data_IF_345346339647
#
_entry.id   IF_345346339647
#
_cell.length_a   1.000
_cell.length_b   1.000
_cell.length_c   1.000
_cell.angle_alpha   90.00
_cell.angle_beta   90.00
_cell.angle_gamma   90.00
#
_symmetry.space_group_name_H-M   'P 1'
#
loop_
_entity.id
_entity.type
_entity.pdbx_description
1 polymer ?
#
# COMPACT_ATOMS: atom_id res chain seq x y z
N UNK A 1 -34.92 26.49 65.19
CA UNK A 1 -34.47 25.58 65.44
C UNK A 1 -34.14 24.43 64.43
N UNK A 2 -32.53 24.52 64.09
CA UNK A 2 -32.24 23.35 62.88
C UNK A 2 -30.80 23.38 63.36
N UNK A 3 -30.63 22.03 63.36
CA UNK A 3 -29.14 21.45 63.78
C UNK A 3 -28.24 21.41 62.61
N UNK A 4 -27.45 21.98 62.57
CA UNK A 4 -26.27 21.89 61.74
C UNK A 4 -25.07 20.53 61.98
N UNK A 5 -25.01 19.80 61.49
CA UNK A 5 -24.13 18.26 61.48
C UNK A 5 -22.95 18.82 60.53
N UNK A 6 -21.98 18.99 61.88
CA UNK A 6 -20.28 19.20 61.14
C UNK A 6 -20.08 17.76 60.67
N UNK A 7 -20.02 17.43 59.71
CA UNK A 7 -19.18 16.35 59.04
C UNK A 7 -17.52 16.81 58.86
N UNK A 8 -17.51 15.91 60.33
CA UNK A 8 -15.38 15.56 60.45
C UNK A 8 -14.67 14.79 59.65
N UNK A 9 -14.41 15.24 58.50
CA UNK A 9 -13.05 14.61 57.71
C UNK A 9 -11.85 14.28 58.63
N UNK A 10 -11.99 13.58 59.36
CA UNK A 10 -10.76 12.50 59.59
C UNK A 10 -10.57 11.22 59.24
N UNK A 11 -9.27 11.39 58.19
CA UNK A 11 -8.90 10.15 58.03
C UNK A 11 -8.17 10.14 57.15
N UNK A 12 -6.70 10.85 56.92
CA UNK A 12 -5.88 10.83 56.09
C UNK A 12 -5.04 9.72 57.08
N UNK A 13 -5.33 8.67 56.47
CA UNK A 13 -4.51 7.50 57.26
C UNK A 13 -3.39 7.36 56.10
N UNK A 14 -2.13 7.64 57.04
CA UNK A 14 -0.83 6.96 56.29
C UNK A 14 -0.50 6.11 55.45
N UNK A 15 -0.62 5.73 54.19
CA UNK A 15 -0.92 4.32 53.02
C UNK A 15 1.06 4.12 53.57
N UNK A 16 0.96 3.00 53.93
CA UNK A 16 2.76 2.37 54.13
C UNK A 16 3.13 2.61 52.72
N UNK A 17 4.70 2.70 52.75
CA UNK A 17 5.61 3.16 51.68
C UNK A 17 5.32 1.83 50.68
N UNK A 18 4.86 0.83 51.40
CA UNK A 18 4.75 -0.52 50.36
C UNK A 18 3.68 -0.26 49.57
N UNK A 19 2.42 0.33 49.96
CA UNK A 19 1.29 0.10 48.93
C UNK A 19 1.88 1.33 47.66
N UNK A 20 2.17 2.38 48.15
CA UNK A 20 2.78 3.63 47.16
C UNK A 20 3.28 2.56 45.97
N UNK A 21 4.65 1.88 46.65
CA UNK A 21 5.08 1.06 45.86
C UNK A 21 4.17 0.15 45.08
N UNK A 22 4.23 -0.71 45.30
CA UNK A 22 2.73 -1.58 44.70
C UNK A 22 1.75 -0.51 43.48
N UNK A 23 1.50 0.51 43.84
CA UNK A 23 0.38 1.55 43.04
C UNK A 23 1.78 1.98 42.35
N UNK A 24 2.89 2.52 42.03
CA UNK A 24 3.20 2.77 41.18
C UNK A 24 4.02 1.62 40.29
N UNK A 25 4.57 0.83 40.80
CA UNK A 25 4.86 -0.70 39.66
C UNK A 25 3.15 -1.17 39.13
N UNK A 26 2.18 -1.22 39.61
CA UNK A 26 1.22 -1.33 38.79
C UNK A 26 0.73 -0.23 37.50
N UNK A 27 0.55 0.96 37.68
CA UNK A 27 0.58 1.81 36.91
C UNK A 27 1.48 1.85 35.91
N UNK A 28 2.94 1.39 36.37
CA UNK A 28 4.06 1.10 35.30
C UNK A 28 4.03 -0.38 34.73
N UNK A 29 3.40 -1.32 35.12
CA UNK A 29 3.12 -2.59 34.34
C UNK A 29 1.64 -2.47 33.48
N UNK A 30 1.15 -1.46 33.57
CA UNK A 30 -0.20 -0.59 32.63
C UNK A 30 0.41 -0.08 31.15
N UNK A 31 1.62 -0.01 31.26
CA UNK A 31 2.15 0.99 29.77
C UNK A 31 3.01 -0.01 28.76
N UNK A 32 2.84 -1.05 29.36
CA UNK A 32 3.51 -2.16 28.11
C UNK A 32 2.31 -3.00 27.21
N UNK A 33 2.77 -1.96 26.15
CA UNK A 33 1.88 -2.64 24.35
C UNK A 33 2.61 -3.81 24.10
N UNK A 34 1.76 -4.78 24.58
CA UNK A 34 1.97 -6.34 23.94
C UNK A 34 1.03 -6.27 22.27
N UNK A 35 2.15 -6.83 21.63
CA UNK A 35 1.83 -6.78 20.82
C UNK A 35 0.74 -8.41 20.58
N UNK A 36 -0.74 -7.63 19.80
CA UNK A 36 -1.98 -8.36 20.12
C UNK A 36 -1.93 -9.31 18.53
N UNK A 37 -1.45 -10.29 18.47
CA UNK A 37 -2.16 -10.95 17.07
C UNK A 37 -3.90 -11.09 16.89
N UNK A 38 -3.78 -11.10 15.04
CA UNK A 38 -5.19 -10.59 14.89
C UNK A 38 -6.01 -12.12 15.15
N UNK A 39 -7.24 -12.20 15.63
CA UNK A 39 -7.76 -13.32 15.77
C UNK A 39 -8.67 -13.50 14.14
N UNK A 40 -9.46 -14.99 14.22
CA UNK A 40 -9.44 -15.30 12.89
C UNK A 40 -10.76 -14.50 12.32
N UNK A 41 -11.65 -14.48 13.84
CA UNK A 41 -12.67 -13.33 13.28
C UNK A 41 -12.68 -11.78 12.66
N UNK A 42 -11.65 -11.11 13.45
CA UNK A 42 -10.66 -10.31 13.03
C UNK A 42 -10.47 -10.05 11.20
N UNK A 43 -9.88 -11.46 11.20
CA UNK A 43 -9.51 -11.46 9.83
C UNK A 43 -10.53 -11.62 8.80
N UNK A 44 -11.41 -12.49 8.98
CA UNK A 44 -12.96 -12.67 8.27
C UNK A 44 -13.31 -11.30 8.06
N UNK A 45 -13.75 -10.65 9.29
CA UNK A 45 -14.66 -9.16 8.86
C UNK A 45 -14.00 -8.28 8.18
N UNK A 46 -12.47 -8.27 8.28
CA UNK A 46 -11.54 -7.85 7.63
C UNK A 46 -11.79 -8.06 5.94
N UNK A 47 -11.47 -9.33 5.78
CA UNK A 47 -11.87 -9.88 4.23
C UNK A 47 -12.90 -9.66 3.34
N UNK A 48 -14.29 -9.76 4.75
CA UNK A 48 -15.73 -9.34 3.94
C UNK A 48 -15.77 -7.56 3.41
N UNK A 49 -15.02 -6.75 4.28
CA UNK A 49 -15.53 -5.43 3.90
C UNK A 49 -14.47 -5.16 2.93
N UNK A 50 -13.11 -5.94 3.08
CA UNK A 50 -12.16 -5.55 1.92
C UNK A 50 -12.44 -6.13 0.27
N UNK A 51 -13.51 -7.23 0.62
CA UNK A 51 -14.02 -8.01 -0.69
C UNK A 51 -14.59 -6.97 -1.46
N UNK A 52 -15.86 -6.46 -0.20
CA UNK A 52 -16.73 -5.55 -0.77
C UNK A 52 -16.44 -4.19 -1.45
N UNK A 53 -15.38 -3.73 -0.88
CA UNK A 53 -14.88 -2.49 -1.45
C UNK A 53 -14.20 -2.64 -2.54
N UNK A 54 -13.17 -4.02 -3.21
CA UNK A 54 -12.63 -3.54 -4.04
C UNK A 54 -13.14 -3.59 -5.24
N UNK A 55 -14.38 -4.14 -5.72
CA UNK A 55 -15.10 -4.43 -6.63
C UNK A 55 -16.47 -3.34 -6.40
N UNK A 56 -15.95 -2.30 -5.27
CA UNK A 56 -17.32 -0.97 -5.21
C UNK A 56 -16.93 0.10 -6.63
N UNK A 57 -18.04 0.57 -7.01
CA UNK A 57 -18.27 1.96 -7.91
C UNK A 57 -17.68 1.52 -9.33
N UNK A 58 -17.27 0.24 -9.67
CA UNK A 58 -17.02 -0.13 -11.21
C UNK A 58 -18.34 0.10 -12.10
N UNK A 59 -17.70 0.93 -13.04
CA UNK A 59 -18.99 0.74 -14.18
C UNK A 59 -19.29 -0.68 -14.87
N UNK A 60 -20.44 -1.04 -14.65
CA UNK A 60 -21.13 -2.56 -15.54
C UNK A 60 -20.59 -2.29 -17.01
N UNK A 61 -20.19 -3.71 -17.23
CA UNK A 61 -19.66 -3.92 -18.72
C UNK A 61 -21.33 -3.97 -19.15
N UNK A 62 -21.66 -3.34 -20.32
CA UNK A 62 -22.96 -3.28 -20.87
C UNK A 62 -22.24 -3.65 -22.22
N UNK A 63 -20.84 -3.86 -23.11
CA UNK A 63 -20.75 -4.11 -24.46
C UNK A 63 -19.34 -4.48 -24.25
N UNK A 64 -19.25 -5.54 -25.66
CA UNK A 64 -17.95 -5.52 -25.85
C UNK A 64 -16.44 -4.68 -25.51
N UNK A 65 -15.65 -5.32 -24.71
CA UNK A 65 -14.86 -4.02 -23.94
C UNK A 65 -13.61 -3.71 -25.26
N UNK A 66 -13.11 -2.46 -25.66
CA UNK A 66 -12.39 -1.85 -26.60
C UNK A 66 -11.23 -2.08 -25.69
N UNK A 67 -9.77 -1.92 -26.73
CA UNK A 67 -8.58 -1.76 -26.25
C UNK A 67 -8.54 -0.38 -25.10
N UNK A 68 -8.70 0.77 -25.74
CA UNK A 68 -9.34 2.04 -24.92
C UNK A 68 -9.45 2.07 -23.86
N UNK A 69 -11.25 0.78 -23.86
CA UNK A 69 -11.82 0.96 -22.35
C UNK A 69 -10.99 -0.53 -21.56
N UNK A 70 -10.24 -1.00 -21.92
CA UNK A 70 -9.59 -2.14 -21.42
C UNK A 70 -8.59 -1.54 -20.66
N UNK A 71 -7.93 -0.50 -21.18
CA UNK A 71 -6.69 0.39 -20.50
C UNK A 71 -7.26 1.39 -19.87
N UNK A 72 -8.13 2.26 -19.94
CA UNK A 72 -8.81 3.09 -18.91
C UNK A 72 -9.66 2.53 -17.76
N UNK A 73 -10.14 0.91 -17.67
CA UNK A 73 -10.83 0.11 -16.60
C UNK A 73 -9.38 -0.19 -16.03
N UNK A 74 -8.20 -0.41 -16.21
CA UNK A 74 -7.01 -0.43 -15.31
C UNK A 74 -6.42 0.32 -15.10
N UNK A 75 -5.90 1.42 -15.85
CA UNK A 75 -5.84 2.59 -15.26
C UNK A 75 -6.64 3.27 -13.88
N UNK A 76 -8.29 2.93 -14.15
CA UNK A 76 -9.07 3.29 -12.78
C UNK A 76 -9.27 2.54 -11.75
N UNK A 77 -8.96 1.05 -11.97
CA UNK A 77 -9.45 0.12 -11.13
C UNK A 77 -8.28 -0.78 -10.73
N UNK A 78 -7.26 -0.82 -11.02
CA UNK A 78 -5.86 -1.88 -11.20
C UNK A 78 -5.48 -1.63 -9.61
N UNK A 79 -5.21 -3.17 -9.01
CA UNK A 79 -4.97 -2.73 -7.38
C UNK A 79 -3.70 -2.04 -7.44
N UNK A 80 -2.68 -2.87 -8.14
CA UNK A 80 -1.45 -2.00 -7.80
C UNK A 80 -0.82 -0.82 -8.37
N UNK A 81 -2.10 0.21 -9.09
CA UNK A 81 -1.12 1.25 -9.52
C UNK A 81 -2.30 1.91 -9.10
N UNK A 82 -3.17 1.39 -7.97
CA UNK A 82 -4.21 2.25 -6.66
C UNK A 82 -3.25 1.88 -5.47
N UNK A 83 -2.24 1.03 -5.24
CA UNK A 83 -1.42 0.73 -4.06
C UNK A 83 -0.09 2.03 -4.16
N UNK A 84 0.73 1.62 -5.84
CA UNK A 84 1.52 2.62 -5.62
C UNK A 84 0.76 4.34 -5.98
N UNK A 85 -0.14 4.85 -5.77
CA UNK A 85 -0.96 6.25 -6.23
C UNK A 85 -0.76 6.35 -4.41
N UNK A 86 -1.08 5.06 -3.39
CA UNK A 86 -1.14 5.67 -2.53
C UNK A 86 0.13 5.97 -1.37
N UNK A 87 1.10 4.68 -1.95
CA UNK A 87 2.26 5.02 -1.63
C UNK A 87 3.11 6.61 -1.82
N UNK A 88 3.04 6.84 -3.14
CA UNK A 88 3.38 8.18 -3.91
C UNK A 88 3.01 9.76 -2.66
N UNK A 89 1.29 9.18 -2.33
CA UNK A 89 1.23 9.82 -1.08
C UNK A 89 1.08 10.28 -0.16
N UNK A 90 1.91 8.86 0.79
CA UNK A 90 2.14 8.42 1.39
C UNK A 90 3.82 8.99 1.62
N UNK A 91 4.79 9.31 0.46
CA UNK A 91 5.92 9.72 0.50
C UNK A 91 6.09 10.97 -0.16
N UNK A 92 4.91 11.79 -0.59
CA UNK A 92 4.36 13.56 0.02
C UNK A 92 4.14 13.80 0.92
N UNK A 93 3.35 13.38 1.98
CA UNK A 93 2.91 13.52 3.25
C UNK A 93 4.17 13.50 4.16
N UNK A 94 4.97 12.57 4.16
CA UNK A 94 6.48 12.49 4.65
C UNK A 94 7.31 13.77 4.03
N UNK A 95 7.59 14.41 2.91
CA UNK A 95 8.15 15.04 2.56
C UNK A 95 7.51 16.69 2.59
N UNK A 96 6.06 16.91 2.71
CA UNK A 96 5.54 18.20 3.31
C UNK A 96 5.95 18.13 4.79
N UNK A 97 5.60 16.55 5.55
CA UNK A 97 5.95 16.81 7.30
C UNK A 97 7.40 17.31 7.48
N UNK A 98 8.22 16.67 6.97
CA UNK A 98 10.14 17.09 6.97
C UNK A 98 9.83 18.44 6.72
N UNK A 99 9.32 19.05 6.00
CA UNK A 99 9.36 20.15 5.38
C UNK A 99 9.20 21.29 6.85
N UNK A 100 8.12 20.72 7.53
CA UNK A 100 7.79 21.53 8.98
C UNK A 100 9.23 21.72 10.18
N UNK A 101 10.15 20.38 10.28
CA UNK A 101 11.41 20.51 10.57
C UNK A 101 11.96 22.12 10.66
N UNK A 102 12.40 22.32 9.50
CA UNK A 102 13.00 23.43 9.23
C UNK A 102 12.18 24.85 9.94
N UNK A 103 11.04 25.12 10.41
CA UNK A 103 10.63 25.92 11.22
C UNK A 103 10.97 25.94 12.54
N UNK A 104 10.50 27.09 12.84
CA UNK A 104 10.45 27.32 14.87
C UNK A 104 9.26 26.73 15.33
N UNK A 105 9.98 26.29 16.31
CA UNK A 105 8.99 25.26 17.43
C UNK A 105 8.32 26.01 18.63
N UNK A 106 7.39 26.09 18.21
CA UNK A 106 6.37 27.21 19.87
C UNK A 106 5.96 25.94 20.41
N UNK A 107 6.63 26.00 22.10
CA UNK A 107 6.24 25.43 22.81
C UNK A 107 5.14 26.47 24.08
N UNK A 108 3.96 26.07 24.60
CA UNK A 108 2.87 26.19 25.59
C UNK A 108 3.33 25.44 26.32
N UNK A 109 3.89 26.18 27.90
CA UNK A 109 3.87 25.33 28.64
C UNK A 109 2.75 25.91 29.87
N UNK A 110 2.34 25.44 30.81
CA UNK A 110 1.24 25.51 32.04
C UNK A 110 1.76 24.43 32.92
N UNK A 111 1.87 24.44 34.32
CA UNK A 111 2.06 24.34 35.20
C UNK A 111 1.12 24.79 36.27
N UNK A 112 0.95 24.08 37.40
CA UNK A 112 0.59 24.22 38.84
C UNK A 112 1.02 23.71 40.24
N UNK A 113 1.62 24.28 40.82
CA UNK A 113 2.33 23.67 42.08
C UNK A 113 1.49 24.42 43.17
N UNK A 114 1.28 23.08 44.26
CA UNK A 114 1.29 23.77 45.19
C UNK A 114 1.47 22.87 46.69
N UNK A 115 1.56 23.84 47.62
CA UNK A 115 1.86 22.92 49.14
C UNK A 115 1.27 22.99 50.23
N UNK A 116 0.98 21.91 51.15
CA UNK A 116 0.65 21.99 52.00
C UNK A 116 1.34 23.42 53.15
N UNK A 117 2.72 23.38 52.99
CA UNK A 117 3.61 24.18 54.25
C UNK A 117 4.11 25.51 53.54
N UNK A 118 4.46 26.75 54.07
CA UNK A 118 5.90 27.11 53.49
C UNK A 118 7.00 26.71 53.11
N UNK A 119 7.76 26.89 52.33
CA UNK A 119 9.26 27.04 52.21
C UNK A 119 9.65 27.89 52.71
N UNK A 120 10.10 27.88 54.27
CA UNK A 120 11.11 28.75 54.71
C UNK A 120 12.54 28.58 54.71
N UNK A 121 13.03 29.71 55.05
CA UNK A 121 14.57 29.93 55.08
C UNK A 121 14.80 31.13 55.92
N UNK A 122 16.49 31.42 56.11
CA UNK A 122 16.77 32.26 56.61
C UNK A 122 17.72 33.19 55.37
N UNK A 123 17.44 34.18 55.72
CA UNK A 123 18.11 35.02 54.71
C UNK A 123 19.45 36.10 55.51
N UNK A 124 20.26 36.37 54.52
CA UNK A 124 21.45 37.00 55.22
C UNK A 124 21.62 38.55 54.48
N UNK A 125 21.51 39.62 55.65
CA UNK A 125 21.45 41.17 54.69
C UNK A 125 22.81 41.04 53.77
N UNK A 126 22.87 42.14 52.90
CA UNK A 126 23.44 42.18 51.52
C UNK A 126 24.82 43.17 52.65
N UNK A 127 24.29 44.31 52.90
CA UNK A 127 25.13 45.05 53.39
C UNK A 127 25.49 44.83 54.79
N UNK A 128 25.19 44.20 55.37
CA UNK A 128 25.43 44.04 57.10
C UNK A 128 26.39 42.92 57.59
N UNK A 129 25.50 41.48 56.52
CA UNK A 129 26.26 40.19 56.30
C UNK A 129 25.48 39.43 57.93
N UNK A 130 24.40 39.92 58.32
CA UNK A 130 23.82 39.86 59.56
C UNK A 130 22.55 38.50 58.82
N UNK A 131 22.67 37.60 59.83
CA UNK A 131 21.93 36.21 59.43
C UNK A 131 20.60 36.76 60.11
N UNK A 132 18.70 36.59 59.78
CA UNK A 132 18.23 37.00 60.32
C UNK A 132 17.26 35.54 60.73
N UNK A 133 17.18 36.05 62.17
CA UNK A 133 16.94 34.81 63.37
C UNK A 133 15.41 34.48 63.15
N UNK A 134 14.38 35.53 61.78
CA UNK A 134 13.06 34.86 61.84
C UNK A 134 13.02 34.28 60.40
N UNK A 135 12.15 33.16 60.40
CA UNK A 135 12.59 32.33 58.86
C UNK A 135 11.57 33.19 58.00
N UNK A 136 12.00 33.45 56.58
CA UNK A 136 11.22 34.13 55.67
C UNK A 136 10.63 33.17 54.21
N UNK A 137 10.02 33.62 54.37
CA UNK A 137 9.49 32.68 52.60
C UNK A 137 9.38 33.46 51.74
N UNK A 138 10.23 33.35 50.44
CA UNK A 138 10.50 34.00 48.72
C UNK A 138 9.47 33.32 48.11
N UNK A 139 9.02 32.19 48.52
CA UNK A 139 8.05 31.13 47.49
C UNK A 139 6.81 30.94 48.01
N UNK A 140 5.69 31.42 46.71
CA UNK A 140 4.32 31.46 47.24
C UNK A 140 3.85 29.54 47.53
N UNK A 141 2.50 29.70 48.42
CA UNK A 141 2.41 28.32 48.83
C UNK A 141 2.04 27.94 47.25
N UNK A 142 0.99 28.15 46.72
CA UNK A 142 0.38 27.89 45.57
C UNK A 142 0.73 28.88 44.04
N UNK A 143 1.56 28.12 42.72
CA UNK A 143 2.30 28.90 42.41
C UNK A 143 1.37 28.76 40.46
N UNK A 144 0.71 29.25 39.69
CA UNK A 144 0.52 28.95 38.35
C UNK A 144 1.56 29.42 37.59
N UNK A 145 2.68 28.86 36.86
CA UNK A 145 3.06 29.23 35.78
C UNK A 145 2.99 28.52 34.58
N UNK A 146 2.79 29.68 33.64
CA UNK A 146 2.38 29.84 32.36
C UNK A 146 3.45 30.54 31.36
N UNK A 147 4.09 29.83 30.69
CA UNK A 147 4.95 30.08 29.20
C UNK A 147 4.65 29.56 28.08
N UNK A 148 5.36 30.50 27.28
CA UNK A 148 5.19 30.59 25.69
C UNK A 148 6.89 30.31 25.78
N UNK A 149 7.12 29.45 24.48
CA UNK A 149 8.83 29.07 24.58
C UNK A 149 9.03 29.04 23.29
N UNK A 150 9.62 30.16 22.20
CA UNK A 150 9.64 29.93 20.87
C UNK A 150 11.15 29.29 20.88
N UNK A 151 11.76 28.79 19.96
CA UNK A 151 12.85 28.17 19.88
C UNK A 151 13.27 28.46 18.63
N UNK A 152 14.24 27.85 17.91
CA UNK A 152 14.76 28.20 16.89
C UNK A 152 16.38 27.91 16.52
N UNK A 153 16.95 26.47 16.37
CA UNK A 153 17.75 25.92 16.12
C UNK A 153 18.51 26.59 14.59
N UNK A 154 19.44 27.48 14.42
CA UNK A 154 19.67 27.73 13.59
C UNK A 154 21.02 27.17 12.43
N UNK A 155 21.69 26.61 13.36
CA UNK A 155 22.31 25.43 13.23
C UNK A 155 22.06 24.43 12.45
N UNK A 156 20.85 23.67 12.77
CA UNK A 156 20.25 22.53 12.61
C UNK A 156 19.50 22.54 11.56
N UNK A 157 19.25 23.86 11.16
CA UNK A 157 18.07 24.36 9.83
C UNK A 157 19.07 24.59 8.58
N UNK A 158 20.49 23.45 8.50
CA UNK A 158 21.46 23.08 7.14
C UNK A 158 21.08 21.75 7.19
N UNK A 159 21.32 21.31 8.70
CA UNK A 159 20.71 19.49 8.82
C UNK A 159 18.99 19.19 8.19
N UNK A 160 17.87 20.16 8.86
CA UNK A 160 16.95 20.06 8.30
C UNK A 160 16.66 20.16 6.55
N UNK A 161 17.13 21.21 6.51
CA UNK A 161 16.73 21.42 4.59
C UNK A 161 17.29 20.40 3.73
N UNK A 162 18.40 19.62 4.33
CA UNK A 162 18.88 18.64 3.36
C UNK A 162 18.19 17.32 3.99
N UNK A 163 17.98 17.13 5.10
CA UNK A 163 16.73 16.05 5.33
C UNK A 163 15.32 16.36 4.40
N UNK A 164 14.83 17.64 4.17
CA UNK A 164 13.79 18.01 3.48
C UNK A 164 13.94 17.41 2.59
N UNK A 165 14.90 18.00 1.68
CA UNK A 165 15.15 18.23 0.28
C UNK A 165 15.66 16.21 -0.04
N UNK A 166 15.89 15.74 0.05
CA UNK A 166 16.44 14.24 1.09
C UNK A 166 15.03 13.70 0.65
N UNK A 167 14.03 14.22 1.49
CA UNK A 167 11.97 13.23 1.25
C UNK A 167 11.54 13.82 -0.12
N UNK A 168 11.85 15.04 -0.62
CA UNK A 168 11.40 15.58 -1.33
C UNK A 168 12.34 14.54 -2.67
N UNK A 169 12.93 14.34 -2.87
CA UNK A 169 13.50 13.18 -3.81
C UNK A 169 13.17 11.70 -3.75
N UNK A 170 12.82 11.41 -2.06
CA UNK A 170 12.02 10.27 -1.99
C UNK A 170 10.88 10.12 -2.57
N UNK A 171 10.15 11.52 -2.63
CA UNK A 171 8.80 11.41 -3.57
C UNK A 171 8.84 10.92 -4.71
N UNK A 172 9.87 11.91 -5.41
CA UNK A 172 10.07 11.69 -6.85
C UNK A 172 10.58 10.43 -7.12
N UNK A 173 11.10 9.93 -6.41
CA UNK A 173 11.60 8.22 -6.93
C UNK A 173 9.91 7.52 -7.07
N UNK A 174 9.14 8.08 -5.94
CA UNK A 174 7.90 7.00 -5.77
C UNK A 174 6.93 7.36 -6.94
N UNK A 175 7.17 8.70 -7.50
CA UNK A 175 6.57 9.22 -8.57
C UNK A 175 7.12 8.42 -9.96
N UNK A 176 8.52 8.40 -9.96
CA UNK A 176 9.25 7.28 -11.14
C UNK A 176 8.53 5.92 -11.14
N UNK A 177 8.76 5.49 -9.58
CA UNK A 177 7.62 3.98 -9.81
C UNK A 177 6.59 4.10 -9.93
N UNK A 178 5.72 4.90 -10.04
CA UNK A 178 4.69 4.58 -10.07
C UNK A 178 3.80 4.85 -11.71
N UNK A 179 4.91 5.71 -12.41
CA UNK A 179 5.14 5.56 -13.75
C UNK A 179 5.53 4.10 -14.63
N UNK A 180 6.54 3.92 -13.80
CA UNK A 180 6.95 2.64 -14.09
C UNK A 180 5.63 1.27 -14.35
N UNK A 181 5.14 1.32 -12.83
CA UNK A 181 3.69 0.25 -12.91
C UNK A 181 2.65 0.80 -14.09
N UNK A 182 2.93 1.97 -14.69
CA UNK A 182 1.50 2.53 -15.32
C UNK A 182 2.27 1.98 -17.01
N UNK A 183 3.32 2.08 -17.32
CA UNK A 183 4.12 1.31 -18.40
C UNK A 183 3.95 0.24 -18.63
N UNK A 184 4.67 -0.89 -17.72
CA UNK A 184 4.25 -2.03 -17.27
C UNK A 184 2.50 -2.89 -17.35
N UNK A 185 1.88 -1.87 -16.63
CA UNK A 185 0.45 -2.70 -16.73
C UNK A 185 -0.17 -2.19 -18.10
N UNK A 186 0.24 -0.92 -18.99
CA UNK A 186 -0.40 -0.63 -20.57
C UNK A 186 0.07 -1.38 -21.18
N UNK A 187 1.63 -2.10 -21.40
CA UNK A 187 1.70 -3.76 -21.61
C UNK A 187 1.04 -4.93 -21.12
N UNK A 188 1.07 -5.01 -20.19
CA UNK A 188 0.03 -6.18 -19.78
C UNK A 188 -0.95 -6.53 -20.61
N UNK A 189 -1.67 -5.31 -20.21
CA UNK A 189 -3.40 -4.94 -20.85
C UNK A 189 -3.38 -5.03 -22.11
N UNK A 190 -2.18 -4.86 -23.14
CA UNK A 190 -1.98 -4.67 -24.42
C UNK A 190 -1.84 -6.32 -24.85
N UNK A 191 -1.25 -6.79 -24.14
CA UNK A 191 -0.33 -8.17 -24.29
C UNK A 191 -1.79 -9.04 -24.22
N UNK A 192 -2.57 -9.17 -22.80
CA UNK A 192 -3.71 -9.83 -22.43
C UNK A 192 -4.36 -9.40 -23.38
N UNK A 193 -4.94 -8.18 -23.75
CA UNK A 193 -6.48 -8.01 -24.56
C UNK A 193 -6.28 -8.95 -25.87
N UNK A 194 -4.77 -8.83 -26.62
CA UNK A 194 -4.82 -9.50 -28.03
C UNK A 194 -4.76 -10.55 -28.03
N UNK A 195 -4.22 -11.44 -26.64
CA UNK A 195 -4.73 -12.92 -26.15
C UNK A 195 -6.11 -13.16 -26.07
N UNK A 196 -7.28 -12.40 -25.20
CA UNK A 196 -7.97 -12.84 -25.40
C UNK A 196 -9.03 -12.08 -26.21
N UNK A 197 -8.67 -11.93 -27.41
CA UNK A 197 -9.52 -11.68 -28.75
C UNK A 197 -9.33 -12.82 -29.35
N UNK A 198 -7.61 -13.17 -29.80
CA UNK A 198 -7.34 -14.58 -30.70
C UNK A 198 -7.93 -15.68 -29.74
N UNK A 199 -8.60 -15.60 -28.35
CA UNK A 199 -8.91 -16.79 -27.63
C UNK A 199 -10.16 -17.04 -28.44
N UNK A 200 -11.11 -15.60 -27.92
CA UNK A 200 -12.38 -15.37 -28.64
C UNK A 200 -12.68 -15.74 -30.05
N UNK A 201 -11.65 -15.66 -30.98
CA UNK A 201 -11.64 -15.94 -32.23
C UNK A 201 -11.62 -17.60 -32.35
N UNK A 202 -10.86 -18.30 -31.42
CA UNK A 202 -10.24 -19.47 -32.33
C UNK A 202 -10.65 -20.25 -30.97
N UNK A 203 -11.76 -20.12 -30.57
CA UNK A 203 -12.46 -21.28 -29.73
C UNK A 203 -13.08 -21.75 -30.33
N UNK A 204 -14.55 -21.12 -31.55
CA UNK A 204 -15.29 -22.14 -31.98
C UNK A 204 -14.28 -23.00 -32.87
N UNK A 205 -13.35 -22.59 -33.59
CA UNK A 205 -12.47 -23.34 -34.78
C UNK A 205 -11.84 -24.61 -33.71
N UNK A 206 -11.44 -24.39 -32.74
CA UNK A 206 -10.45 -25.23 -31.59
C UNK A 206 -11.76 -26.64 -31.65
N UNK A 207 -13.03 -25.93 -30.63
CA UNK A 207 -14.33 -27.08 -30.81
C UNK A 207 -14.75 -27.81 -31.66
N UNK A 208 -14.77 -27.04 -33.15
CA UNK A 208 -14.86 -27.91 -34.67
C UNK A 208 -13.91 -28.86 -34.79
N UNK A 209 -12.42 -28.60 -34.47
CA UNK A 209 -11.78 -29.60 -35.00
C UNK A 209 -11.42 -30.66 -34.00
N UNK A 210 -12.11 -30.39 -32.39
CA UNK A 210 -11.64 -31.26 -31.89
C UNK A 210 -12.83 -32.13 -31.77
N UNK A 211 -13.96 -32.09 -32.01
CA UNK A 211 -15.00 -32.52 -33.08
C UNK A 211 -14.85 -33.55 -33.92
N UNK A 212 -13.75 -33.12 -34.62
CA UNK A 212 -13.29 -33.75 -36.17
C UNK A 212 -12.45 -34.56 -35.46
N UNK A 213 -11.44 -34.21 -34.51
CA UNK A 213 -10.72 -35.48 -34.45
C UNK A 213 -11.41 -36.47 -33.27
N UNK A 214 -12.46 -36.11 -32.77
CA UNK A 214 -13.03 -37.60 -31.79
C UNK A 214 -13.59 -38.24 -32.63
N UNK A 215 -14.52 -37.63 -33.54
CA UNK A 215 -14.92 -38.78 -34.87
C UNK A 215 -13.99 -39.39 -35.40
N UNK A 216 -12.93 -39.33 -35.95
CA UNK A 216 -12.00 -39.55 -36.87
C UNK A 216 -11.09 -40.87 -35.56
N UNK A 217 -11.27 -40.42 -34.82
CA UNK A 217 -10.48 -41.84 -33.88
C UNK A 217 -11.15 -42.70 -33.29
N UNK A 218 -13.31 -42.70 -33.18
CA UNK A 218 -13.93 -43.04 -33.81
C UNK A 218 -14.01 -44.49 -34.74
N UNK A 219 -13.76 -43.49 -35.80
CA UNK A 219 -14.12 -44.28 -37.24
C UNK A 219 -12.48 -44.92 -37.26
N UNK A 220 -11.53 -44.68 -36.79
CA UNK A 220 -10.39 -45.38 -36.71
C UNK A 220 -10.20 -47.01 -35.97
N UNK A 221 -10.87 -46.57 -35.13
CA UNK A 221 -11.02 -48.04 -34.04
C UNK A 221 -12.29 -48.92 -34.53
N UNK A 222 -12.97 -48.64 -35.27
CA UNK A 222 -14.39 -49.25 -35.98
C UNK A 222 -13.55 -49.98 -37.38
N UNK A 223 -12.83 -49.17 -38.13
CA UNK A 223 -12.05 -49.63 -39.16
C UNK A 223 -10.76 -50.34 -38.94
N UNK A 224 -10.23 -50.69 -37.29
CA UNK A 224 -9.49 -51.92 -36.84
C UNK A 224 -10.26 -52.73 -36.55
N UNK A 225 -11.32 -52.55 -36.08
CA UNK A 225 -12.10 -53.99 -35.45
C UNK A 225 -12.77 -54.49 -36.78
N UNK A 226 -13.43 -53.93 -37.58
CA UNK A 226 -13.93 -54.80 -39.04
C UNK A 226 -12.28 -55.06 -39.99
N UNK A 227 -11.28 -54.74 -39.38
CA UNK A 227 -9.90 -55.39 -40.06
C UNK A 227 -9.85 -54.65 -41.64
N UNK A 228 -10.38 -53.45 -41.47
CA UNK A 228 -10.06 -52.77 -43.03
C UNK A 228 -8.75 -52.36 -43.23
N UNK A 229 -8.05 -51.81 -42.08
CA UNK A 229 -6.43 -51.54 -42.18
C UNK A 229 -6.02 -52.40 -40.72
N UNK A 230 -4.57 -52.31 -41.45
CA UNK A 230 -3.21 -53.28 -40.36
C UNK A 230 -3.76 -52.51 -39.00
N UNK A 231 -3.86 -53.15 -38.21
CA UNK A 231 -3.93 -53.12 -36.55
C UNK A 231 -2.21 -51.84 -36.09
N UNK A 232 -0.83 -51.88 -36.65
CA UNK A 232 -0.17 -51.20 -36.45
C UNK A 232 -0.46 -49.67 -36.70
N UNK A 233 -1.07 -49.78 -38.07
CA UNK A 233 -1.03 -48.24 -38.51
C UNK A 233 -2.53 -47.66 -37.99
N UNK A 234 -3.51 -48.25 -37.35
CA UNK A 234 -4.83 -48.16 -36.74
C UNK A 234 -3.81 -47.60 -35.60
N UNK A 235 -3.20 -47.95 -34.55
CA UNK A 235 -2.73 -47.46 -33.55
C UNK A 235 -1.77 -46.42 -33.31
N UNK A 236 -0.95 -46.36 -34.97
CA UNK A 236 -0.18 -45.24 -34.39
C UNK A 236 -1.19 -44.02 -35.41
N UNK A 237 -2.37 -44.14 -36.22
CA UNK A 237 -3.17 -43.13 -36.59
C UNK A 237 -3.90 -42.81 -34.93
N UNK A 238 -3.81 -43.57 -34.23
CA UNK A 238 -4.82 -43.00 -33.20
C UNK A 238 -3.64 -42.49 -32.08
N UNK A 239 -3.16 -42.82 -32.04
CA UNK A 239 -2.35 -42.07 -31.14
C UNK A 239 -1.48 -40.65 -31.90
N UNK A 240 -1.71 -40.53 -33.04
CA UNK A 240 -1.44 -38.84 -33.55
C UNK A 240 -2.38 -38.14 -33.15
N UNK A 241 -3.97 -38.99 -33.65
CA UNK A 241 -4.75 -37.71 -33.15
C UNK A 241 -5.39 -37.79 -32.09
N UNK A 242 -4.79 -38.34 -30.55
CA UNK A 242 -4.87 -38.25 -29.37
C UNK A 242 -3.07 -37.41 -28.62
N UNK A 243 -2.65 -37.20 -29.31
CA UNK A 243 -1.32 -36.22 -29.47
C UNK A 243 -1.97 -35.23 -29.59
N UNK A 244 -2.19 -35.10 -30.83
CA UNK A 244 -2.85 -33.47 -31.22
C UNK A 244 -4.19 -33.02 -30.80
N UNK A 245 -5.43 -33.99 -30.35
CA UNK A 245 -6.27 -33.53 -29.28
C UNK A 245 -5.84 -33.29 -27.63
N UNK A 246 -4.61 -33.94 -27.19
CA UNK A 246 -3.62 -33.15 -25.97
C UNK A 246 -3.01 -32.11 -26.12
N UNK A 247 -2.45 -31.36 -27.26
CA UNK A 247 -1.62 -30.47 -27.65
C UNK A 247 -2.99 -29.02 -27.86
N UNK A 248 -4.31 -29.41 -28.56
CA UNK A 248 -5.55 -28.26 -28.46
C UNK A 248 -5.82 -28.18 -27.51
N UNK A 249 -6.35 -29.33 -26.38
CA UNK A 249 -6.84 -28.69 -24.88
C UNK A 249 -6.07 -28.24 -24.15
N UNK A 250 -4.56 -28.24 -24.26
CA UNK A 250 -3.89 -27.40 -24.10
C UNK A 250 -3.78 -26.38 -24.05
N UNK A 251 -3.83 -25.84 -25.44
CA UNK A 251 -3.59 -24.41 -26.30
C UNK A 251 -5.46 -23.83 -25.50
N UNK A 252 -6.13 -24.51 -25.66
CA UNK A 252 -7.55 -23.94 -25.14
C UNK A 252 -7.72 -23.85 -23.47
N UNK A 253 -6.99 -24.12 -23.16
CA UNK A 253 -6.66 -23.79 -21.84
C UNK A 253 -5.78 -22.66 -21.76
N UNK A 254 -4.94 -22.44 -22.52
CA UNK A 254 -4.16 -20.87 -22.13
C UNK A 254 -4.82 -20.06 -22.94
N UNK A 255 -5.95 -20.29 -23.86
CA UNK A 255 -6.26 -19.36 -24.02
C UNK A 255 -7.44 -18.90 -23.21
N UNK A 256 -7.73 -19.38 -22.45
CA UNK A 256 -9.03 -18.95 -21.60
C UNK A 256 -8.29 -18.80 -20.44
N UNK A 257 -6.72 -18.75 -20.25
CA UNK A 257 -6.65 -18.08 -18.89
C UNK A 257 -6.23 -16.65 -19.48
N UNK A 258 -5.98 -16.28 -20.62
CA UNK A 258 -5.77 -14.98 -21.41
C UNK A 258 -6.67 -14.05 -21.12
N UNK A 259 -8.11 -14.33 -21.57
CA UNK A 259 -9.70 -13.29 -20.66
C UNK A 259 -9.00 -12.93 -19.48
N UNK A 260 -8.90 -14.40 -18.45
CA UNK A 260 -9.14 -14.02 -16.66
C UNK A 260 -7.65 -13.04 -16.46
N UNK A 261 -6.97 -13.66 -17.22
CA UNK A 261 -5.40 -12.63 -16.55
C UNK A 261 -6.07 -10.93 -17.26
N UNK A 262 -6.58 -10.34 -18.28
CA UNK A 262 -7.13 -9.22 -18.58
C UNK A 262 -8.32 -8.54 -17.71
N UNK A 263 -8.94 -9.64 -17.70
CA UNK A 263 -10.08 -9.62 -16.18
C UNK A 263 -9.26 -9.09 -14.75
N UNK A 264 -8.33 -9.61 -14.39
CA UNK A 264 -7.79 -9.70 -13.48
C UNK A 264 -6.98 -7.77 -13.65
N UNK A 265 -6.18 -7.64 -14.86
CA UNK A 265 -6.05 -6.57 -14.96
C UNK A 265 -6.73 -5.50 -14.56
N UNK A 266 -8.15 -5.72 -15.23
CA UNK A 266 -8.85 -4.61 -15.59
C UNK A 266 -9.38 -4.72 -13.96
N UNK A 267 -8.99 -5.29 -12.45
CA UNK A 267 -9.98 -5.68 -11.49
C UNK A 267 -11.44 -6.07 -11.73
N UNK A 268 -12.12 -6.97 -12.65
CA UNK A 268 -13.67 -7.39 -13.31
C UNK A 268 -13.64 -8.61 -12.07
N UNK A 269 -14.66 -8.40 -11.41
CA UNK A 269 -15.03 -9.38 -10.29
C UNK A 269 -14.86 -10.85 -11.17
N UNK A 270 -14.64 -11.73 -10.40
CA UNK A 270 -14.58 -13.47 -10.71
C UNK A 270 -15.93 -13.59 -10.97
N UNK A 271 -16.37 -14.75 -12.01
CA UNK A 271 -17.53 -15.01 -12.63
C UNK A 271 -18.77 -13.95 -13.38
N UNK A 272 -17.93 -12.87 -13.64
CA UNK A 272 -18.52 -11.85 -14.96
C UNK A 272 -17.73 -12.34 -16.18
N UNK A 273 -18.80 -12.44 -17.00
CA UNK A 273 -18.32 -12.57 -18.29
C UNK A 273 -18.39 -11.52 -19.27
N UNK A 274 -17.93 -11.28 -20.42
CA UNK A 274 -17.59 -10.11 -21.29
C UNK A 274 -16.98 -10.78 -22.57
N UNK A 275 -17.25 -9.78 -23.48
CA UNK A 275 -16.77 -9.82 -24.89
C UNK A 275 -15.65 -9.18 -25.09
N UNK A 276 -14.37 -9.72 -25.67
CA UNK A 276 -13.50 -8.42 -26.13
C UNK A 276 -14.28 -7.82 -27.73
N UNK A 277 -14.15 -5.97 -28.24
CA UNK A 277 -14.47 -5.82 -29.25
C UNK A 277 -13.51 -6.24 -29.72
N UNK A 278 -13.89 -6.46 -31.25
CA UNK A 278 -12.94 -7.06 -32.65
C UNK A 278 -12.43 -5.82 -32.84
N UNK A 279 -11.00 -5.79 -33.45
CA UNK A 279 -10.64 -4.98 -33.96
C UNK A 279 -10.67 -4.57 -35.00
N UNK A 280 -11.37 -3.47 -35.84
CA UNK A 280 -11.35 -3.03 -37.33
C UNK A 280 -10.33 -3.40 -38.24
N UNK A 281 -9.43 -3.35 -38.07
CA UNK A 281 -7.59 -3.63 -38.07
C UNK A 281 -7.07 -4.39 -37.62
N UNK A 282 -6.10 -5.09 -37.87
CA UNK A 282 -5.23 -5.96 -37.65
C UNK A 282 -3.39 -5.92 -38.20
N UNK A 283 -3.49 -4.67 -38.28
CA UNK A 283 -2.30 -4.30 -38.78
C UNK A 283 -1.05 -4.04 -37.82
N UNK A 284 -0.17 -4.73 -38.15
CA UNK A 284 1.16 -4.48 -37.40
C UNK A 284 1.59 -2.97 -37.22
N UNK A 285 2.11 -2.77 -36.45
CA UNK A 285 2.73 -1.52 -36.60
C UNK A 285 4.33 -1.75 -36.64
N UNK A 286 4.40 -0.63 -38.05
CA UNK A 286 6.11 -0.62 -38.66
C UNK A 286 7.35 -0.18 -37.44
N UNK A 287 8.03 -1.40 -37.73
CA UNK A 287 9.59 -0.96 -36.25
C UNK A 287 9.89 -0.26 -36.58
N UNK A 288 10.22 0.41 -35.77
CA UNK A 288 11.11 2.08 -35.87
C UNK A 288 12.39 1.87 -36.49
N UNK A 289 12.68 2.56 -37.56
CA UNK A 289 14.12 2.05 -37.92
C UNK A 289 15.61 3.22 -37.34
N UNK A 290 15.28 3.90 -36.43
CA UNK A 290 16.14 4.47 -35.93
C UNK A 290 16.21 4.07 -34.51
N UNK A 291 17.08 3.54 -34.18
CA UNK A 291 17.56 2.84 -32.94
C UNK A 291 18.25 3.62 -31.93
N UNK A 292 18.84 4.56 -32.79
CA UNK A 292 19.44 5.78 -31.67
C UNK A 292 18.61 7.10 -31.47
N UNK A 293 17.35 7.05 -32.06
CA UNK A 293 16.68 7.79 -31.31
C UNK A 293 15.81 7.38 -30.35
N UNK A 294 15.69 6.03 -30.17
CA UNK A 294 14.73 5.51 -29.44
C UNK A 294 16.06 4.91 -28.23
N UNK A 295 16.99 4.98 -27.90
CA UNK A 295 18.14 5.03 -26.92
C UNK A 295 18.01 6.35 -26.38
N UNK A 296 18.31 7.53 -27.06
CA UNK A 296 18.61 8.73 -26.44
C UNK A 296 16.92 9.21 -25.74
N UNK A 297 15.48 8.37 -26.46
CA UNK A 297 14.45 8.41 -25.44
C UNK A 297 14.43 7.83 -24.25
N UNK A 298 15.30 6.61 -24.26
CA UNK A 298 14.93 5.78 -23.55
C UNK A 298 15.84 6.39 -22.28
N UNK A 299 16.88 6.62 -23.13
CA UNK A 299 18.23 7.62 -21.58
C UNK A 299 17.35 8.75 -20.66
N UNK A 300 16.46 9.84 -21.40
CA UNK A 300 16.06 10.34 -21.14
C UNK A 300 14.85 10.30 -20.30
N UNK A 301 14.19 9.53 -20.61
CA UNK A 301 12.25 9.34 -20.16
C UNK A 301 11.81 7.92 -19.16
N UNK A 302 13.13 7.45 -19.14
CA UNK A 302 12.82 6.07 -18.33
C UNK A 302 12.87 6.25 -17.12
N UNK A 303 11.27 6.07 -16.15
CA UNK A 303 11.63 6.24 -15.18
C UNK A 303 12.63 5.18 -14.03
N UNK A 304 13.06 3.94 -14.44
CA UNK A 304 14.20 3.71 -13.45
C UNK A 304 15.43 3.99 -13.86
N UNK A 305 15.69 4.95 -14.77
CA UNK A 305 17.49 5.78 -14.72
C UNK A 305 16.74 6.82 -13.72
N UNK A 306 15.52 7.66 -13.93
CA UNK A 306 15.18 8.83 -13.36
C UNK A 306 15.11 8.76 -11.97
N UNK A 307 14.86 7.42 -11.60
CA UNK A 307 14.87 6.82 -10.03
C UNK A 307 16.63 6.70 -9.55
N UNK A 308 17.12 6.78 -10.25
CA UNK A 308 18.50 6.49 -10.35
C UNK A 308 19.20 7.87 -9.98
N UNK A 309 18.78 8.91 -11.21
CA UNK A 309 19.51 10.07 -10.45
C UNK A 309 18.83 10.89 -9.05
N UNK A 310 17.79 10.30 -9.02
CA UNK A 310 17.27 10.66 -7.81
C UNK A 310 18.20 10.46 -6.51
N UNK A 311 18.36 9.09 -6.20
CA UNK A 311 19.18 8.37 -5.59
C UNK A 311 20.60 9.02 -5.25
N UNK A 312 21.08 9.46 -6.45
CA UNK A 312 22.26 9.97 -6.86
C UNK A 312 22.39 11.28 -5.95
N UNK A 313 21.11 11.83 -6.16
CA UNK A 313 20.86 13.09 -5.20
C UNK A 313 21.14 13.06 -4.02
N UNK A 314 20.19 12.35 -3.20
CA UNK A 314 19.91 11.76 -1.84
C UNK A 314 21.59 11.82 -1.98
N UNK A 315 22.05 10.86 -2.27
CA UNK A 315 23.54 10.39 -1.60
C UNK A 315 24.95 11.32 -1.62
N UNK A 316 24.89 12.49 -2.39
CA UNK A 316 25.15 13.64 -2.69
C UNK A 316 24.80 14.98 -1.64
N UNK A 317 23.56 14.74 -0.80
CA UNK A 317 23.34 16.02 0.36
C UNK A 317 23.51 14.81 1.55
N UNK A 318 24.03 13.32 1.83
CA UNK A 318 24.42 12.96 2.63
C UNK A 318 25.65 12.88 3.22
#
# INVERSE_FOLDING_TARGET
MSKMQSISLQAAGFLPRSMVVLAVAAVMAGCTVAPKALTQDEVRERVKHDTAKMYSGQAPITAAISMEEAVARALKYNLDYRLKKMESALAQGLAEHTSHDMLPQLVASAGYSSRNNYSGGTSIGILDGEVSTRPTSSDERTRTLRGIEFSWNALDFGVSYYRARQQGDQFLISEERRRKVVQNMLQDVRAAYWRALGAQRLNAQADEVLQKASLALTRSREAETQKIIPPGVALAYQRALLDATVLLNQRRQDLAFAKRELAALMNVPPGVDFQVAEASEMTLPAAPKEITKLEDMALLQRPELREEDFRKRITADE
#
